data_IF_479447633729
#
_entry.id   IF_479447633729
#
_cell.length_a   1.000
_cell.length_b   1.000
_cell.length_c   1.000
_cell.angle_alpha   90.00
_cell.angle_beta   90.00
_cell.angle_gamma   90.00
#
_symmetry.space_group_name_H-M   'P 1'
#
loop_
_entity.id
_entity.type
_entity.pdbx_description
1 polymer ?
2 water ?
#
# COMPACT_ATOMS: atom_id res chain seq x y z
N UNK A 142 -3.67 16.03 8.70
CA UNK A 142 -3.94 16.50 7.35
C UNK A 142 -3.89 15.39 6.27
N UNK A 143 -4.96 15.31 5.48
CA UNK A 143 -5.27 14.11 4.71
C UNK A 143 -5.07 14.19 3.21
N UNK A 144 -4.66 13.06 2.65
CA UNK A 144 -4.59 12.86 1.22
C UNK A 144 -4.91 11.38 0.98
N UNK A 145 -5.28 11.06 -0.25
CA UNK A 145 -5.64 9.70 -0.56
C UNK A 145 -5.27 9.34 -2.01
N UNK A 146 -5.13 8.05 -2.28
CA UNK A 146 -4.85 7.60 -3.63
C UNK A 146 -5.38 6.16 -3.71
N UNK A 147 -5.80 5.72 -4.90
CA UNK A 147 -6.48 4.43 -5.01
C UNK A 147 -5.72 3.39 -5.81
N UNK A 148 -5.73 2.15 -5.32
CA UNK A 148 -5.14 1.03 -6.04
C UNK A 148 -6.22 0.03 -6.40
N UNK A 149 -5.90 -0.92 -7.28
CA UNK A 149 -6.75 -2.08 -7.52
C UNK A 149 -5.89 -3.32 -7.56
N UNK A 150 -6.48 -4.46 -7.30
CA UNK A 150 -5.74 -5.69 -7.14
C UNK A 150 -6.71 -6.85 -7.35
N UNK A 151 -6.23 -7.90 -8.00
CA UNK A 151 -7.06 -9.05 -8.27
C UNK A 151 -6.22 -10.27 -8.58
N UNK A 152 -6.74 -11.43 -8.22
CA UNK A 152 -6.01 -12.66 -8.41
C UNK A 152 -6.65 -13.46 -9.54
N UNK A 153 -6.02 -14.58 -9.86
CA UNK A 153 -6.49 -15.50 -10.88
C UNK A 153 -6.90 -16.85 -10.30
N UNK A 154 -7.60 -17.65 -11.10
CA UNK A 154 -7.93 -19.03 -10.73
C UNK A 154 -9.17 -19.23 -9.87
N UNK A 155 -9.27 -20.42 -9.31
CA UNK A 155 -10.36 -20.77 -8.41
C UNK A 155 -10.43 -19.81 -7.22
N UNK A 156 -11.61 -19.20 -7.03
CA UNK A 156 -11.82 -18.30 -5.92
C UNK A 156 -11.08 -16.97 -6.06
N UNK A 157 -10.83 -16.56 -7.30
CA UNK A 157 -10.19 -15.27 -7.57
C UNK A 157 -10.94 -14.15 -6.87
N UNK A 158 -10.22 -13.10 -6.48
CA UNK A 158 -10.85 -11.96 -5.82
C UNK A 158 -10.46 -10.68 -6.53
N UNK A 159 -11.08 -9.58 -6.13
CA UNK A 159 -10.94 -8.30 -6.81
C UNK A 159 -11.19 -7.33 -5.70
N UNK A 160 -10.21 -6.47 -5.44
CA UNK A 160 -10.35 -5.44 -4.40
C UNK A 160 -10.03 -4.05 -4.92
N UNK A 161 -10.73 -3.06 -4.38
CA UNK A 161 -10.29 -1.68 -4.41
C UNK A 161 -9.46 -1.40 -3.15
N UNK A 162 -8.36 -0.64 -3.28
CA UNK A 162 -7.65 -0.18 -2.07
C UNK A 162 -7.47 1.34 -2.00
N UNK A 163 -8.10 1.95 -1.00
CA UNK A 163 -7.98 3.38 -0.85
C UNK A 163 -6.90 3.65 0.21
N UNK A 164 -5.80 4.25 -0.23
CA UNK A 164 -4.71 4.50 0.67
C UNK A 164 -4.84 5.90 1.24
N UNK A 165 -5.25 5.96 2.50
CA UNK A 165 -5.46 7.24 3.17
C UNK A 165 -4.17 7.66 3.86
N UNK A 166 -3.56 8.72 3.35
CA UNK A 166 -2.31 9.23 3.89
C UNK A 166 -2.56 10.36 4.87
N UNK A 167 -2.11 10.17 6.12
CA UNK A 167 -2.23 11.22 7.12
C UNK A 167 -0.87 11.70 7.58
N UNK A 168 -0.61 12.99 7.35
CA UNK A 168 0.58 13.68 7.85
C UNK A 168 0.52 13.97 9.35
N UNK A 169 1.42 13.37 10.12
CA UNK A 169 1.39 13.49 11.57
C UNK A 169 2.30 14.61 12.06
N UNK A 170 2.78 15.45 11.15
CA UNK A 170 3.62 16.58 11.52
C UNK A 170 4.94 16.15 12.13
N UNK A 171 5.17 16.57 13.38
CA UNK A 171 6.33 16.11 14.13
C UNK A 171 5.86 15.37 15.40
N UNK A 172 5.76 14.04 15.32
CA UNK A 172 5.33 13.28 16.50
C UNK A 172 6.42 13.23 17.59
N UNK A 173 6.03 12.94 18.83
CA UNK A 173 7.04 12.72 19.88
C UNK A 173 8.01 11.56 19.54
N UNK A 174 9.30 11.76 19.83
CA UNK A 174 10.35 10.77 19.54
C UNK A 174 11.10 10.36 20.81
N UNK A 175 11.89 9.29 20.73
CA UNK A 175 12.69 8.83 21.88
C UNK A 175 14.06 9.51 21.90
N UNK A 176 14.98 8.99 22.69
CA UNK A 176 16.37 9.43 22.58
C UNK A 176 16.87 9.08 21.18
N UNK A 177 18.00 9.66 20.77
CA UNK A 177 18.53 9.50 19.41
C UNK A 177 17.65 10.22 18.38
N UNK A 178 16.34 9.99 18.43
CA UNK A 178 15.40 10.66 17.55
C UNK A 178 14.59 9.68 16.73
N UNK A 179 14.33 8.50 17.29
CA UNK A 179 13.67 7.42 16.56
C UNK A 179 12.14 7.35 16.83
N UNK A 180 11.38 7.11 15.78
CA UNK A 180 9.93 6.91 15.90
C UNK A 180 9.65 5.39 15.93
N UNK A 181 8.74 4.97 16.80
CA UNK A 181 8.34 3.55 16.89
C UNK A 181 6.82 3.39 16.77
N UNK A 182 6.24 3.79 15.63
CA UNK A 182 4.78 3.90 15.49
C UNK A 182 4.01 2.58 15.62
N UNK A 183 4.55 1.46 15.14
CA UNK A 183 3.84 0.18 15.25
C UNK A 183 3.43 -0.16 16.69
N UNK A 184 4.22 0.35 17.64
CA UNK A 184 3.97 0.14 19.06
C UNK A 184 3.31 1.32 19.77
N UNK A 185 3.39 2.52 19.18
CA UNK A 185 2.81 3.71 19.81
C UNK A 185 1.32 3.87 19.53
N UNK A 186 0.92 3.61 18.28
CA UNK A 186 -0.45 3.88 17.84
C UNK A 186 -1.25 2.63 17.53
N UNK A 187 -2.57 2.74 17.71
CA UNK A 187 -3.51 1.70 17.36
C UNK A 187 -3.71 1.61 15.86
N UNK A 188 -3.72 0.38 15.31
CA UNK A 188 -3.89 0.16 13.86
C UNK A 188 -5.37 0.27 13.50
N UNK A 189 -5.71 0.47 12.24
CA UNK A 189 -7.13 0.36 11.93
C UNK A 189 -7.52 -1.13 11.74
N UNK A 190 -8.81 -1.39 11.63
CA UNK A 190 -9.33 -2.74 11.56
C UNK A 190 -10.82 -2.63 11.37
N UNK A 191 -11.53 -3.78 11.23
CA UNK A 191 -10.99 -5.14 11.22
C UNK A 191 -10.21 -5.44 9.95
N UNK A 192 -9.31 -6.40 10.04
CA UNK A 192 -8.40 -6.65 8.93
C UNK A 192 -9.08 -7.41 7.79
N UNK A 193 -8.66 -7.13 6.55
CA UNK A 193 -9.07 -7.96 5.41
C UNK A 193 -8.48 -9.36 5.52
N UNK A 194 -8.85 -10.30 4.63
CA UNK A 194 -8.27 -11.64 4.80
C UNK A 194 -6.74 -11.65 4.68
N UNK A 195 -6.10 -12.59 5.35
CA UNK A 195 -4.66 -12.60 5.48
C UNK A 195 -3.94 -12.57 4.13
N UNK A 196 -4.33 -13.46 3.23
CA UNK A 196 -3.62 -13.67 1.97
C UNK A 196 -3.79 -12.47 1.05
N UNK A 197 -4.92 -11.78 1.16
CA UNK A 197 -5.13 -10.57 0.40
C UNK A 197 -4.15 -9.47 0.82
N UNK A 198 -3.97 -9.33 2.13
CA UNK A 198 -3.05 -8.34 2.68
C UNK A 198 -1.60 -8.64 2.30
N UNK A 199 -1.21 -9.92 2.35
CA UNK A 199 0.16 -10.31 2.02
C UNK A 199 0.42 -10.02 0.54
N UNK A 200 -0.60 -10.22 -0.28
CA UNK A 200 -0.45 -10.01 -1.71
C UNK A 200 -0.35 -8.51 -2.00
N UNK A 201 -1.23 -7.70 -1.42
CA UNK A 201 -1.11 -6.28 -1.65
C UNK A 201 0.23 -5.73 -1.18
N UNK A 202 0.73 -6.21 -0.04
CA UNK A 202 1.97 -5.70 0.54
C UNK A 202 3.24 -6.40 0.08
N UNK A 203 3.10 -7.28 -0.89
CA UNK A 203 4.21 -8.00 -1.47
C UNK A 203 5.12 -7.03 -2.21
N UNK A 204 6.43 -7.24 -2.16
CA UNK A 204 7.27 -6.58 -3.17
C UNK A 204 7.13 -7.33 -4.52
N UNK A 205 7.20 -6.63 -5.67
CA UNK A 205 7.07 -7.33 -6.97
C UNK A 205 7.85 -6.74 -8.14
N UNK A 206 8.31 -5.49 -7.98
CA UNK A 206 9.26 -4.88 -8.90
C UNK A 206 8.88 -4.68 -10.36
N UNK A 207 8.75 -5.78 -11.11
CA UNK A 207 8.58 -5.72 -12.57
C UNK A 207 7.29 -5.04 -13.04
N UNK A 208 7.35 -3.73 -13.32
CA UNK A 208 6.25 -3.04 -14.00
C UNK A 208 6.01 -3.66 -15.37
N UNK A 209 4.90 -4.37 -15.55
CA UNK A 209 4.71 -5.10 -16.79
C UNK A 209 3.65 -4.51 -17.72
N UNK A 210 2.89 -3.52 -17.23
CA UNK A 210 1.95 -2.81 -18.08
C UNK A 210 1.57 -1.42 -17.57
N UNK A 211 1.12 -0.56 -18.50
CA UNK A 211 0.60 0.76 -18.13
C UNK A 211 -0.88 0.91 -18.53
N UNK A 212 -1.73 1.15 -17.54
CA UNK A 212 -3.17 1.27 -17.77
C UNK A 212 -3.69 2.69 -17.62
N UNK A 213 -4.77 2.98 -18.33
CA UNK A 213 -5.43 4.26 -18.19
C UNK A 213 -4.76 5.32 -19.03
N UNK A 214 -5.36 6.51 -19.06
CA UNK A 214 -4.93 7.55 -19.99
C UNK A 214 -4.63 8.87 -19.28
N UNK A 215 -3.90 9.74 -19.97
CA UNK A 215 -3.70 11.12 -19.57
C UNK A 215 -3.17 11.32 -18.17
N UNK A 216 -4.04 11.75 -17.28
CA UNK A 216 -3.64 12.10 -15.91
C UNK A 216 -3.97 11.00 -14.90
N UNK A 217 -4.79 10.03 -15.29
CA UNK A 217 -5.11 8.89 -14.44
C UNK A 217 -4.47 7.62 -14.98
N UNK A 218 -3.18 7.49 -14.78
CA UNK A 218 -2.43 6.40 -15.40
C UNK A 218 -1.98 5.42 -14.31
N UNK A 219 -1.98 4.12 -14.59
CA UNK A 219 -1.65 3.11 -13.56
C UNK A 219 -0.56 2.14 -14.00
N UNK A 220 0.35 1.81 -13.11
CA UNK A 220 1.36 0.81 -13.40
C UNK A 220 0.85 -0.53 -12.92
N UNK A 221 0.92 -1.54 -13.78
CA UNK A 221 0.53 -2.87 -13.38
C UNK A 221 1.75 -3.67 -12.96
N UNK A 222 1.68 -4.34 -11.82
CA UNK A 222 2.67 -5.35 -11.48
C UNK A 222 2.02 -6.73 -11.48
N UNK A 223 2.74 -7.73 -11.98
CA UNK A 223 2.17 -9.04 -12.23
C UNK A 223 3.08 -10.07 -11.56
N UNK A 224 2.56 -10.75 -10.52
CA UNK A 224 3.38 -11.65 -9.70
C UNK A 224 2.63 -12.82 -9.08
N UNK A 225 3.36 -13.88 -8.76
CA UNK A 225 2.78 -15.01 -8.04
C UNK A 225 3.11 -14.95 -6.55
N UNK A 226 2.15 -15.38 -5.74
CA UNK A 226 2.40 -15.64 -4.33
C UNK A 226 1.91 -17.05 -3.98
N UNK A 227 2.84 -17.99 -3.94
CA UNK A 227 2.52 -19.38 -3.68
C UNK A 227 1.47 -19.95 -4.61
N UNK A 228 1.78 -19.99 -5.90
CA UNK A 228 0.91 -20.62 -6.88
C UNK A 228 -0.31 -19.80 -7.29
N UNK A 229 -0.50 -18.63 -6.69
CA UNK A 229 -1.59 -17.74 -7.07
C UNK A 229 -1.04 -16.54 -7.82
N UNK A 230 -1.59 -16.26 -9.01
CA UNK A 230 -1.16 -15.07 -9.72
C UNK A 230 -2.01 -13.83 -9.39
N UNK A 231 -1.31 -12.74 -9.12
CA UNK A 231 -1.92 -11.47 -8.73
C UNK A 231 -1.59 -10.34 -9.72
N UNK A 232 -2.51 -9.40 -9.83
CA UNK A 232 -2.27 -8.18 -10.59
C UNK A 232 -2.57 -7.01 -9.68
N UNK A 233 -1.75 -5.99 -9.72
CA UNK A 233 -1.88 -4.86 -8.81
C UNK A 233 -1.62 -3.60 -9.62
N UNK A 234 -2.59 -2.71 -9.59
CA UNK A 234 -2.51 -1.48 -10.36
C UNK A 234 -2.22 -0.37 -9.36
N UNK A 235 -1.14 0.35 -9.59
CA UNK A 235 -0.77 1.42 -8.71
C UNK A 235 -0.80 2.72 -9.49
N UNK A 236 -1.29 3.75 -8.84
CA UNK A 236 -1.28 5.07 -9.42
C UNK A 236 0.17 5.46 -9.54
N UNK A 237 0.59 5.98 -10.69
CA UNK A 237 1.94 6.47 -10.88
C UNK A 237 1.96 7.96 -11.30
N UNK A 238 2.58 8.81 -10.46
CA UNK A 238 2.59 10.28 -10.58
C UNK A 238 3.28 10.84 -11.85
N UNK A 239 3.49 12.16 -11.90
CA UNK A 239 4.25 12.79 -12.99
C UNK A 239 5.57 13.38 -12.51
N UNK B 142 -14.27 1.54 6.17
CA UNK B 142 -15.63 1.22 6.58
C UNK B 142 -15.98 -0.25 6.36
N UNK B 143 -15.04 -1.03 5.82
CA UNK B 143 -15.24 -2.46 5.58
C UNK B 143 -14.08 -3.28 6.18
N UNK B 144 -12.93 -3.28 5.51
CA UNK B 144 -11.73 -3.97 6.00
C UNK B 144 -10.53 -3.03 5.90
N UNK B 145 -9.63 -3.12 6.88
CA UNK B 145 -8.55 -2.13 6.98
C UNK B 145 -7.25 -2.67 7.61
N UNK B 146 -6.12 -2.26 7.04
CA UNK B 146 -4.80 -2.41 7.68
C UNK B 146 -4.08 -1.06 7.67
N UNK B 147 -3.01 -0.96 8.44
CA UNK B 147 -2.23 0.28 8.56
C UNK B 147 -0.78 0.08 8.10
N UNK B 148 -0.20 1.13 7.53
CA UNK B 148 1.22 1.17 7.22
C UNK B 148 1.81 2.46 7.80
N UNK B 149 3.12 2.51 7.89
CA UNK B 149 3.77 3.72 8.36
C UNK B 149 4.94 4.05 7.43
N UNK B 150 5.17 5.34 7.21
CA UNK B 150 6.28 5.76 6.38
C UNK B 150 6.89 7.07 6.89
N UNK B 151 8.21 7.09 7.04
CA UNK B 151 8.86 8.30 7.48
C UNK B 151 10.30 8.47 6.99
N UNK B 152 10.72 9.73 6.90
CA UNK B 152 11.99 10.06 6.36
C UNK B 152 12.85 10.58 7.48
N UNK B 153 14.16 10.67 7.23
CA UNK B 153 15.10 11.30 8.15
C UNK B 153 15.68 12.55 7.50
N UNK B 154 16.57 13.24 8.22
CA UNK B 154 17.19 14.48 7.74
C UNK B 154 16.28 15.68 7.81
N UNK B 155 16.83 16.87 7.50
CA UNK B 155 16.03 18.10 7.50
C UNK B 155 14.82 17.93 6.57
N UNK B 156 13.67 18.43 7.00
CA UNK B 156 12.45 18.24 6.25
C UNK B 156 11.91 16.81 6.36
N UNK B 157 12.26 16.17 7.47
CA UNK B 157 11.73 14.83 7.76
C UNK B 157 10.23 14.97 7.82
N UNK B 158 9.52 14.02 7.20
CA UNK B 158 8.08 13.92 7.34
C UNK B 158 7.69 12.57 7.92
N UNK B 159 6.49 12.51 8.49
CA UNK B 159 5.96 11.33 9.17
C UNK B 159 4.53 11.14 8.73
N UNK B 160 4.19 9.90 8.34
CA UNK B 160 2.90 9.56 7.77
C UNK B 160 2.36 8.24 8.29
N UNK B 161 1.08 8.25 8.63
CA UNK B 161 0.29 7.03 8.81
C UNK B 161 -0.49 6.80 7.52
N UNK B 162 -0.54 5.56 7.06
CA UNK B 162 -1.32 5.23 5.87
C UNK B 162 -2.35 4.17 6.23
N UNK B 163 -3.62 4.51 6.14
CA UNK B 163 -4.65 3.49 6.33
C UNK B 163 -5.12 2.97 4.97
N UNK B 164 -5.09 1.65 4.82
CA UNK B 164 -5.44 1.03 3.55
C UNK B 164 -6.82 0.43 3.68
N UNK B 165 -7.81 1.10 3.10
CA UNK B 165 -9.19 0.62 3.14
C UNK B 165 -9.46 -0.30 1.97
N UNK B 166 -9.92 -1.52 2.30
CA UNK B 166 -10.19 -2.56 1.31
C UNK B 166 -11.69 -2.75 1.07
N UNK B 167 -12.09 -2.80 -0.20
CA UNK B 167 -13.49 -2.99 -0.57
C UNK B 167 -13.58 -4.16 -1.53
N UNK B 168 -14.15 -5.27 -1.06
CA UNK B 168 -14.31 -6.46 -1.90
C UNK B 168 -15.23 -6.17 -3.08
N UNK B 169 -14.71 -6.25 -4.29
CA UNK B 169 -15.53 -5.96 -5.47
C UNK B 169 -16.07 -7.20 -6.20
N UNK B 170 -15.96 -8.38 -5.58
CA UNK B 170 -16.44 -9.59 -6.20
C UNK B 170 -15.41 -10.26 -7.09
N UNK B 171 -15.80 -10.53 -8.33
CA UNK B 171 -14.95 -11.25 -9.30
C UNK B 171 -13.95 -10.34 -10.03
N UNK B 172 -12.77 -10.88 -10.40
CA UNK B 172 -11.78 -10.14 -11.20
C UNK B 172 -12.48 -9.52 -12.40
N UNK B 173 -12.07 -8.31 -12.80
CA UNK B 173 -12.85 -7.39 -13.66
C UNK B 173 -13.10 -7.83 -15.11
N UNK B 174 -12.39 -8.81 -15.63
CA UNK B 174 -12.67 -9.26 -16.98
C UNK B 174 -13.45 -10.59 -16.97
N UNK B 175 -14.72 -10.53 -17.32
CA UNK B 175 -15.56 -11.73 -17.31
C UNK B 175 -15.34 -12.60 -18.55
N UNK B 176 -15.99 -13.76 -18.58
CA UNK B 176 -15.76 -14.72 -19.65
C UNK B 176 -16.50 -14.39 -20.92
N UNK B 177 -16.80 -13.11 -21.14
CA UNK B 177 -17.73 -12.73 -22.21
C UNK B 177 -17.35 -11.77 -23.37
N UNK B 178 -16.32 -10.94 -23.28
CA UNK B 178 -15.53 -10.61 -22.12
C UNK B 178 -15.74 -9.14 -21.89
N UNK B 179 -16.63 -8.84 -20.94
CA UNK B 179 -16.98 -7.47 -20.58
C UNK B 179 -16.24 -7.08 -19.32
N UNK B 180 -15.93 -5.80 -19.21
CA UNK B 180 -15.17 -5.25 -18.10
C UNK B 180 -16.07 -4.72 -16.99
N UNK B 181 -15.65 -4.95 -15.74
CA UNK B 181 -16.30 -4.35 -14.58
C UNK B 181 -16.01 -2.84 -14.57
N UNK B 182 -17.06 -2.01 -14.63
CA UNK B 182 -16.85 -0.53 -14.61
C UNK B 182 -16.26 -0.02 -13.29
N UNK B 183 -16.22 -0.87 -12.27
CA UNK B 183 -15.61 -0.54 -10.98
C UNK B 183 -14.11 -0.29 -11.11
N UNK B 184 -13.49 -0.94 -12.10
CA UNK B 184 -12.03 -0.88 -12.27
C UNK B 184 -11.58 0.50 -12.70
N UNK B 185 -10.71 1.10 -11.89
CA UNK B 185 -10.19 2.45 -12.13
C UNK B 185 -11.27 3.53 -12.09
N UNK B 186 -12.39 3.20 -11.48
CA UNK B 186 -13.50 4.14 -11.36
C UNK B 186 -13.39 4.99 -10.12
N UNK B 187 -13.62 6.29 -10.29
CA UNK B 187 -13.77 7.21 -9.16
C UNK B 187 -12.62 7.12 -8.11
N UNK B 188 -11.39 7.42 -8.56
CA UNK B 188 -10.23 7.30 -7.66
C UNK B 188 -10.29 8.36 -6.58
N UNK B 189 -9.88 8.04 -5.36
CA UNK B 189 -9.99 8.99 -4.26
C UNK B 189 -9.00 10.14 -4.40
N UNK B 190 -9.26 11.24 -3.71
CA UNK B 190 -8.33 12.37 -3.73
C UNK B 190 -8.45 13.31 -2.53
N UNK B 191 -7.62 14.37 -2.50
CA UNK B 191 -6.52 14.61 -3.42
C UNK B 191 -5.35 13.68 -3.17
N UNK B 192 -4.46 13.59 -4.14
CA UNK B 192 -3.34 12.67 -4.00
C UNK B 192 -2.20 13.27 -3.19
N UNK B 193 -1.46 12.40 -2.47
CA UNK B 193 -0.28 12.85 -1.73
C UNK B 193 0.77 13.37 -2.70
N UNK B 194 1.73 14.15 -2.20
CA UNK B 194 2.83 14.68 -3.03
C UNK B 194 3.65 13.56 -3.67
N UNK B 195 4.19 13.81 -4.87
CA UNK B 195 4.85 12.78 -5.68
C UNK B 195 6.01 12.03 -5.00
N UNK B 196 6.87 12.72 -4.26
CA UNK B 196 7.99 12.06 -3.60
C UNK B 196 7.48 11.14 -2.49
N UNK B 197 6.35 11.49 -1.90
CA UNK B 197 5.76 10.66 -0.84
C UNK B 197 5.21 9.35 -1.42
N UNK B 198 4.45 9.48 -2.51
CA UNK B 198 3.89 8.33 -3.21
C UNK B 198 5.01 7.42 -3.71
N UNK B 199 5.99 8.01 -4.39
CA UNK B 199 7.14 7.27 -4.87
C UNK B 199 7.82 6.51 -3.73
N UNK B 200 8.04 7.20 -2.62
CA UNK B 200 8.66 6.57 -1.46
C UNK B 200 7.82 5.39 -0.98
N UNK B 201 6.49 5.57 -0.93
CA UNK B 201 5.63 4.49 -0.45
C UNK B 201 5.72 3.23 -1.29
N UNK B 202 5.91 3.40 -2.60
CA UNK B 202 5.95 2.25 -3.50
C UNK B 202 7.34 1.83 -3.98
N UNK B 203 8.38 2.53 -3.55
CA UNK B 203 9.73 2.12 -3.86
C UNK B 203 10.01 0.66 -3.46
N UNK B 204 10.53 -0.14 -4.40
CA UNK B 204 11.03 -1.49 -4.12
C UNK B 204 12.18 -1.44 -3.13
N UNK B 205 12.12 -2.28 -2.11
CA UNK B 205 13.17 -2.33 -1.10
C UNK B 205 13.01 -3.63 -0.33
N UNK B 206 14.13 -4.24 0.02
CA UNK B 206 14.12 -5.48 0.77
C UNK B 206 13.69 -5.26 2.20
N UNK B 207 13.24 -6.34 2.84
CA UNK B 207 12.90 -6.27 4.25
C UNK B 207 14.19 -6.28 5.07
N UNK B 208 14.38 -5.29 5.93
CA UNK B 208 15.53 -5.27 6.84
C UNK B 208 15.29 -6.22 8.03
N UNK B 209 14.06 -6.22 8.55
CA UNK B 209 13.66 -7.05 9.71
C UNK B 209 12.13 -7.12 9.81
N UNK B 210 11.64 -8.02 10.64
CA UNK B 210 10.21 -8.07 10.94
C UNK B 210 10.00 -7.59 12.37
N UNK B 211 8.91 -6.86 12.60
CA UNK B 211 8.65 -6.31 13.93
C UNK B 211 7.21 -6.60 14.38
N UNK B 212 6.95 -6.41 15.67
CA UNK B 212 5.61 -6.25 16.20
C UNK B 212 5.59 -4.86 16.85
N UNK B 213 4.47 -4.13 16.84
CA UNK B 213 3.18 -4.54 16.35
C UNK B 213 2.21 -4.69 17.52
N UNK B 214 1.51 -3.62 17.89
CA UNK B 214 0.42 -3.70 18.89
C UNK B 214 -0.47 -4.92 18.68
N UNK B 215 -0.67 -5.72 19.73
CA UNK B 215 -1.43 -6.96 19.59
C UNK B 215 -0.65 -8.08 18.94
N UNK B 216 0.68 -8.06 19.09
CA UNK B 216 1.58 -9.00 18.43
C UNK B 216 1.33 -9.11 16.92
N UNK B 217 1.00 -7.99 16.31
CA UNK B 217 0.80 -7.98 14.88
C UNK B 217 2.13 -7.79 14.15
N UNK B 218 2.44 -8.70 13.24
CA UNK B 218 3.71 -8.69 12.51
C UNK B 218 3.75 -7.68 11.35
N UNK B 219 4.84 -6.94 11.28
CA UNK B 219 5.10 -5.98 10.19
C UNK B 219 6.50 -6.25 9.61
N UNK B 220 6.65 -6.03 8.31
CA UNK B 220 7.95 -6.07 7.66
C UNK B 220 8.49 -4.63 7.64
N UNK B 221 9.77 -4.46 7.96
CA UNK B 221 10.38 -3.13 7.92
C UNK B 221 11.35 -2.97 6.76
N UNK B 222 11.27 -1.82 6.09
CA UNK B 222 12.26 -1.45 5.08
C UNK B 222 12.95 -0.14 5.44
N UNK B 223 14.25 -0.09 5.12
CA UNK B 223 15.13 1.04 5.36
C UNK B 223 15.90 1.28 4.06
N UNK B 224 15.56 2.34 3.35
CA UNK B 224 16.11 2.56 2.02
C UNK B 224 16.26 4.02 1.71
N UNK B 225 16.94 4.27 0.61
CA UNK B 225 17.15 5.63 0.17
C UNK B 225 16.61 5.78 -1.21
N UNK B 226 15.94 6.90 -1.44
CA UNK B 226 15.50 7.27 -2.77
C UNK B 226 15.53 8.80 -2.81
N UNK B 227 15.89 9.37 -3.96
CA UNK B 227 16.00 10.81 -4.11
C UNK B 227 16.82 11.52 -3.05
N UNK B 228 18.00 10.97 -2.75
CA UNK B 228 18.89 11.48 -1.71
C UNK B 228 18.36 11.38 -0.29
N UNK B 229 17.12 10.93 -0.14
CA UNK B 229 16.45 10.92 1.15
C UNK B 229 16.32 9.49 1.69
N UNK B 230 16.56 9.34 2.99
CA UNK B 230 16.44 8.05 3.63
C UNK B 230 15.07 7.88 4.25
N UNK B 231 14.45 6.75 3.93
CA UNK B 231 13.07 6.46 4.28
C UNK B 231 12.97 5.20 5.12
N UNK B 232 11.97 5.18 5.99
CA UNK B 232 11.67 4.01 6.78
C UNK B 232 10.23 3.62 6.45
N UNK B 233 9.95 2.33 6.37
CA UNK B 233 8.62 1.90 5.99
C UNK B 233 8.18 0.65 6.73
N UNK B 234 6.94 0.67 7.23
CA UNK B 234 6.33 -0.48 7.88
C UNK B 234 5.08 -0.99 7.16
N UNK B 235 5.08 -2.28 6.85
CA UNK B 235 3.98 -2.91 6.13
C UNK B 235 3.46 -4.10 6.90
N UNK B 236 2.16 -4.05 7.21
CA UNK B 236 1.43 -5.19 7.76
C UNK B 236 1.69 -6.46 6.97
N UNK B 237 2.19 -7.49 7.64
CA UNK B 237 2.52 -8.74 6.96
C UNK B 237 2.16 -9.94 7.82
N UNK B 238 0.91 -10.40 7.72
CA UNK B 238 0.40 -11.44 8.62
C UNK B 238 0.70 -12.87 8.15
N UNK B 239 0.97 -13.77 9.10
CA UNK B 239 0.88 -15.21 8.85
C UNK B 239 -0.02 -15.83 9.91
#
# INVERSE_FOLDING_TARGET
MEDLQKALEAQSRALRAELAAGASQSRRPRPPRQRDSSTSGDDSGRDSGGPRRRRGNRGRGQRRDWSRAPPPPEERQETRSQTPAPKPSRAPPQQPQPPRMQTGRGGSAPRPELGPPTNPFQAAVARGLRPPLHDPDTEAPTEACVTSWLWSEGEGAVFYRVDLHFTNLGTPPLDEDGRWDPALMYNPCGPEPPAHVVRAYNQPAGDVRGVWGKGERTYAEQDFRVGGTRWHRLLRMPVRGLDGDSAPLPPHTTERIETRSARHPWRIR
MEDLQKALEAQSRALRAELAAGASQSRRPRPPRQRDSSTSGDDSGRDSGGPRRRRGNRGRGQRRDWSRAPPPPEERQETRSQTPAPKPSRAPPQQPQPPRMQTGRGGSAPRPELGPPTNPFQAAVARGLRPPLHDPDTEAPTEACVTSWLWSEGEGAVFYRVDLHFTNLGTPPLDEDGRWDPALMYNPCGPEPPAHVVRAYNQPAGDVRGVWGKGERTYAEQDFRVGGTRWHRLLRMPVRGLDGDSAPLPPHTTERIETRSARHPWRIR
#
